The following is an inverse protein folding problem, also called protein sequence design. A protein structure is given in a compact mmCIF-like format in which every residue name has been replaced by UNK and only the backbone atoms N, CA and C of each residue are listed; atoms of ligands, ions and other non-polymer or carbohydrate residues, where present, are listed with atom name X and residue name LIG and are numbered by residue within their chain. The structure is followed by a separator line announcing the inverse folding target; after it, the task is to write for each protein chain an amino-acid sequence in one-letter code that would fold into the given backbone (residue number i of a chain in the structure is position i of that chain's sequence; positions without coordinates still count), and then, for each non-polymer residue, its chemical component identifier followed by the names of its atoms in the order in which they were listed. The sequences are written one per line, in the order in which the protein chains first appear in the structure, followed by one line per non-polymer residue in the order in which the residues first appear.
data_IF_948859073798
#
_entry.id   IF_948859073798
#
_cell.length_a   1.000
_cell.length_b   1.000
_cell.length_c   1.000
_cell.angle_alpha   90.00
_cell.angle_beta   90.00
_cell.angle_gamma   90.00
#
_symmetry.space_group_name_H-M   'P 1'
#
loop_
_entity.id
_entity.type
_entity.pdbx_description
1 polymer ?
#
# COMPACT_ATOMS: atom_id res chain seq x y z
N UNK A 1 -11.12 2.81 -3.82
CA UNK A 1 -12.58 2.69 -2.45
C UNK A 1 -12.58 3.81 -1.25
N UNK A 2 -13.39 3.91 -0.92
CA UNK A 2 -13.51 4.72 0.25
C UNK A 2 -13.58 4.33 1.69
N UNK A 3 -12.43 4.57 2.61
CA UNK A 3 -12.70 4.21 4.23
C UNK A 3 -14.06 3.49 4.65
N UNK A 4 -15.20 4.81 4.18
CA UNK A 4 -15.99 4.21 4.94
C UNK A 4 -17.04 3.39 3.96
N UNK A 5 -16.69 2.79 2.32
CA UNK A 5 -16.95 1.85 1.95
C UNK A 5 -17.48 0.71 2.33
N UNK A 6 -18.78 -0.36 2.28
CA UNK A 6 -18.83 -1.64 2.94
C UNK A 6 -17.97 -2.53 2.31
N UNK A 7 -17.85 -2.26 1.03
CA UNK A 7 -16.68 -3.76 0.43
C UNK A 7 -15.25 -3.05 1.58
N UNK A 8 -14.90 -2.17 1.78
CA UNK A 8 -13.28 -1.34 2.58
C UNK A 8 -13.48 -2.34 3.81
N UNK A 9 -14.84 -2.40 4.75
CA UNK A 9 -15.32 -2.34 5.83
C UNK A 9 -15.77 -4.14 6.40
N UNK A 10 -16.28 -5.22 5.34
CA UNK A 10 -16.69 -6.12 5.61
C UNK A 10 -15.64 -7.28 4.55
N UNK A 11 -14.70 -6.55 3.41
CA UNK A 11 -14.10 -7.41 2.68
C UNK A 11 -12.30 -7.04 2.79
N UNK A 12 -12.03 -5.81 2.54
CA UNK A 12 -10.99 -5.38 2.52
C UNK A 12 -9.88 -5.71 3.26
N UNK A 13 -10.54 -5.35 4.96
CA UNK A 13 -9.80 -5.13 5.98
C UNK A 13 -9.93 -6.39 6.59
N UNK A 14 -10.80 -7.20 6.98
CA UNK A 14 -10.77 -8.44 7.45
C UNK A 14 -9.69 -9.41 6.66
N UNK A 15 -9.83 -9.16 5.25
CA UNK A 15 -8.94 -10.24 4.41
C UNK A 15 -7.48 -9.39 4.66
N UNK A 16 -7.43 -8.69 4.51
CA UNK A 16 -5.60 -7.57 4.76
C UNK A 16 -5.31 -8.24 5.94
N UNK A 17 -6.02 -8.64 7.21
CA UNK A 17 -5.94 -8.51 8.48
C UNK A 17 -5.57 -10.28 8.60
N UNK A 18 -6.17 -10.84 7.93
CA UNK A 18 -6.20 -12.58 8.03
C UNK A 18 -4.98 -12.76 7.04
N UNK A 19 -4.49 -12.04 5.82
CA UNK A 19 -3.34 -12.11 4.90
C UNK A 19 -1.92 -11.60 6.23
N UNK A 20 -2.30 -10.51 6.59
CA UNK A 20 -1.38 -9.94 7.97
C UNK A 20 -0.66 -10.99 8.91
N UNK A 21 -1.97 -11.74 9.32
CA UNK A 21 -0.98 -12.95 10.12
C UNK A 21 -1.23 -14.04 10.12
N UNK A 22 -1.65 -14.82 8.78
CA UNK A 22 -1.04 -15.98 7.94
C UNK A 22 0.37 -15.65 7.88
N UNK A 23 1.14 -14.21 7.23
CA UNK A 23 2.43 -14.22 6.41
C UNK A 23 3.16 -14.33 8.10
N UNK A 24 4.54 -14.82 8.43
CA UNK A 24 5.06 -15.01 8.60
C UNK A 24 6.19 -13.77 9.09
N UNK A 25 6.90 -13.16 10.20
CA UNK A 25 7.32 -11.87 10.53
C UNK A 25 8.22 -11.02 9.15
N UNK A 26 8.71 -11.82 8.51
CA UNK A 26 9.63 -11.27 7.29
C UNK A 26 8.13 -10.84 6.26
N UNK A 27 7.25 -11.20 5.76
CA UNK A 27 6.35 -10.83 5.04
C UNK A 27 4.98 -9.99 5.27
N UNK A 28 5.37 -9.33 6.29
CA UNK A 28 3.97 -8.72 6.91
C UNK A 28 4.16 -6.82 6.14
N UNK A 29 5.52 -6.58 6.23
CA UNK A 29 5.42 -5.10 5.60
C UNK A 29 4.75 -5.66 3.78
N UNK A 30 5.62 -6.67 3.29
CA UNK A 30 5.44 -6.93 2.18
C UNK A 30 3.62 -6.79 1.40
N UNK A 31 2.82 -7.26 2.72
CA UNK A 31 1.43 -7.36 2.26
C UNK A 31 0.81 -5.96 2.77
N UNK A 32 1.20 -5.65 3.93
CA UNK A 32 0.76 -4.61 4.10
C UNK A 32 1.15 -3.20 2.76
N UNK A 33 2.20 -3.15 2.37
CA UNK A 33 2.01 -2.43 1.42
C UNK A 33 1.25 -2.54 0.47
N UNK A 34 1.52 -3.97 -0.46
CA UNK A 34 0.82 -4.48 -1.46
C UNK A 34 -0.82 -4.12 -1.04
N UNK A 35 -1.18 -4.10 0.08
CA UNK A 35 -2.70 -3.87 0.42
C UNK A 35 -3.21 -2.75 0.16
N UNK A 36 -1.87 -1.71 0.96
CA UNK A 36 -2.02 -0.30 0.13
C UNK A 36 -1.85 0.24 -0.75
N UNK A 37 -1.26 -0.17 -1.92
CA UNK A 37 -1.56 -0.42 -3.33
C UNK A 37 -2.85 -0.38 -4.03
N UNK A 38 -2.90 -1.49 -3.44
CA UNK A 38 -4.84 -2.10 -4.40
C UNK A 38 -6.02 -1.06 -3.56
N UNK A 39 -5.70 -0.80 -2.19
CA UNK A 39 -6.49 0.69 -1.76
C UNK A 39 -6.16 1.58 -2.61
N UNK A 40 -5.39 2.16 -2.74
CA UNK A 40 -5.38 3.36 -3.71
C UNK A 40 -5.83 3.40 -5.11
N UNK A 41 -5.26 2.02 -5.61
CA UNK A 41 -5.70 1.79 -7.19
C UNK A 41 -6.63 2.10 -7.53
N UNK A 42 -7.94 1.37 -6.26
CA UNK A 42 -9.03 0.96 -6.62
C UNK A 42 -10.18 2.70 -6.59
N UNK A 43 -9.63 3.80 -6.48
CA UNK A 43 -10.08 5.22 -7.06
C UNK A 43 -9.83 6.04 -8.06
N UNK A 44 -8.18 6.05 -7.72
CA UNK A 44 -7.67 6.63 -9.33
C UNK A 44 -6.63 6.15 -9.60
N UNK A 45 -6.32 5.04 -10.39
CA UNK A 45 -5.43 4.55 -10.76
C UNK A 45 -4.16 5.26 -11.57
N UNK A 46 -4.16 6.37 -12.04
CA UNK A 46 -3.49 7.45 -12.27
C UNK A 46 -2.30 8.03 -11.01
N UNK A 47 -3.24 8.55 -10.14
CA UNK A 47 -2.46 8.59 -8.80
C UNK A 47 -1.59 7.98 -8.18
N UNK A 48 -1.74 6.40 -8.53
CA UNK A 48 -1.27 6.18 -7.77
C UNK A 48 0.63 5.87 -8.31
N UNK A 49 0.17 6.26 -10.00
CA UNK A 49 1.15 6.03 -10.80
C UNK A 49 2.23 7.39 -10.21
N UNK A 50 1.72 8.24 -9.90
CA UNK A 50 2.18 9.58 -9.54
C UNK A 50 2.98 9.47 -8.03
N UNK A 51 2.29 8.99 -7.31
CA UNK A 51 2.76 8.41 -5.85
C UNK A 51 3.92 7.50 -5.95
N UNK A 52 3.89 6.26 -7.18
CA UNK A 52 5.27 5.75 -7.12
C UNK A 52 5.67 6.01 -7.31
N UNK A 53 6.17 6.59 -8.49
CA UNK A 53 7.85 8.17 -8.73
C UNK A 53 7.64 8.47 -8.17
N UNK A 54 7.00 9.46 -7.03
CA UNK A 54 7.35 10.35 -6.60
C UNK A 54 7.98 9.91 -4.87
N UNK A 55 7.59 8.12 -4.64
CA UNK A 55 8.12 7.61 -3.32
C UNK A 55 9.63 7.29 -4.02
N UNK A 56 9.64 6.70 -5.24
CA UNK A 56 10.94 6.27 -5.83
C UNK A 56 11.78 7.67 -5.72
N UNK A 57 11.55 8.88 -6.31
CA UNK A 57 12.19 9.96 -6.74
C UNK A 57 12.40 10.27 -5.11
N UNK A 58 12.09 10.64 -4.09
CA UNK A 58 12.17 11.09 -3.07
C UNK A 58 13.23 9.73 -2.22
N UNK A 59 13.01 8.66 -2.53
CA UNK A 59 13.87 8.00 -2.01
C UNK A 59 15.60 7.70 -3.14
N UNK A 60 15.33 8.26 -4.04
CA UNK A 60 16.92 8.39 -4.73
C UNK A 60 17.55 10.01 -4.26
N UNK A 61 16.99 10.89 -4.44
CA UNK A 61 16.89 11.95 -3.44
C UNK A 61 17.59 12.44 -2.41
N UNK A 62 17.32 11.32 -1.21
CA UNK A 62 17.21 10.87 -0.04
C UNK A 62 18.83 10.10 0.23
N UNK A 63 19.27 9.25 -0.44
CA UNK A 63 20.43 8.51 -0.94
C UNK A 63 21.48 9.59 -1.46
N UNK A 64 21.35 10.47 -2.50
CA UNK A 64 21.79 11.57 -3.20
C UNK A 64 22.47 12.52 -2.59
N UNK A 65 21.41 12.72 -1.14
CA UNK A 65 21.89 13.77 -0.24
C UNK A 65 22.66 13.42 0.74
N UNK A 66 22.60 12.05 1.22
CA UNK A 66 23.21 11.13 1.49
C UNK A 66 24.81 10.64 1.92
N UNK A 67 24.97 10.69 0.29
CA UNK A 67 26.14 11.06 -0.52
C UNK A 67 26.95 11.93 -0.21
#
# INVERSE_FOLDING_TARGET
MVFSSTIFLFFFLPLTLLAYFVVGSRGRNAILLAASLLFYAWGETVYLLVMLFSIAANYLFGLLIDR
#
